data_IF_905546217639
#
_entry.id   IF_905546217639
#
_cell.length_a   1.000
_cell.length_b   1.000
_cell.length_c   1.000
_cell.angle_alpha   90.00
_cell.angle_beta   90.00
_cell.angle_gamma   90.00
#
_symmetry.space_group_name_H-M   'P 1'
#
loop_
_entity.id
_entity.type
_entity.pdbx_description
1 polymer ?
#
# COMPACT_ATOMS: atom_id res chain seq x y z
N UNK A 1 -9.20 10.61 -8.26
CA UNK A 1 -8.44 10.76 -7.10
C UNK A 1 -8.72 9.41 -6.37
N UNK A 2 -7.71 8.62 -5.92
CA UNK A 2 -8.10 7.15 -5.61
C UNK A 2 -8.35 7.74 -3.91
N UNK A 3 -9.34 6.60 -3.98
CA UNK A 3 -10.01 6.88 -2.59
C UNK A 3 -10.23 5.41 -1.52
N UNK A 4 -10.06 5.51 -0.46
CA UNK A 4 -10.27 3.80 0.27
C UNK A 4 -12.36 3.46 0.13
N UNK A 5 -12.69 4.45 0.14
CA UNK A 5 -13.65 4.68 -0.11
C UNK A 5 -14.54 4.72 -0.96
N UNK A 6 -15.90 3.37 -1.14
CA UNK A 6 -16.64 3.46 -2.21
C UNK A 6 -16.24 1.96 -3.15
N UNK A 7 -16.40 1.88 -4.70
CA UNK A 7 -15.80 0.87 -5.53
C UNK A 7 -14.78 0.64 -6.25
N UNK A 8 -13.65 1.64 -5.68
CA UNK A 8 -12.09 1.74 -6.10
C UNK A 8 -11.30 0.20 -6.02
N UNK A 9 -10.67 0.03 -6.03
CA UNK A 9 -9.50 -1.38 -6.58
C UNK A 9 -9.27 -1.44 -5.00
N UNK A 10 -8.89 0.08 -4.91
CA UNK A 10 -8.05 0.10 -3.36
C UNK A 10 -9.14 -0.43 -2.44
N UNK A 11 -10.44 0.17 -2.57
CA UNK A 11 -11.35 -0.17 -0.95
C UNK A 11 -11.86 -1.61 -1.61
N UNK A 12 -11.75 -2.42 -2.69
CA UNK A 12 -11.51 -3.61 -2.32
C UNK A 12 -11.24 -4.61 -2.01
N UNK A 13 -9.55 -4.16 -2.25
CA UNK A 13 -8.58 -4.69 -1.30
C UNK A 13 -8.45 -4.66 -0.09
N UNK A 14 -8.78 -3.39 0.22
CA UNK A 14 -8.71 -3.24 2.00
C UNK A 14 -10.04 -3.87 2.66
N UNK A 15 -11.03 -4.35 1.89
CA UNK A 15 -12.30 -5.17 2.69
C UNK A 15 -11.67 -6.60 1.98
N UNK A 16 -11.51 -6.90 1.13
CA UNK A 16 -10.60 -8.47 1.07
C UNK A 16 -9.41 -9.20 2.00
N UNK A 17 -8.73 -8.05 2.43
CA UNK A 17 -7.75 -8.38 2.89
C UNK A 17 -7.90 -7.39 4.42
N UNK A 18 -8.34 -8.00 5.18
CA UNK A 18 -8.38 -7.39 6.99
C UNK A 18 -6.82 -7.04 7.18
N UNK A 19 -5.80 -7.69 6.99
CA UNK A 19 -4.70 -7.77 8.05
C UNK A 19 -3.77 -6.36 6.66
N UNK A 20 -2.61 -6.21 7.34
CA UNK A 20 -2.30 -5.07 6.63
C UNK A 20 -0.87 -5.68 5.60
N UNK A 21 -0.49 -6.50 6.22
CA UNK A 21 0.78 -7.81 5.21
C UNK A 21 -0.09 -8.02 3.97
N UNK A 22 -0.95 -8.78 4.00
CA UNK A 22 -1.86 -9.55 3.21
C UNK A 22 -2.55 -8.03 2.02
N UNK A 23 -2.74 -7.42 2.29
CA UNK A 23 -3.48 -5.83 1.76
C UNK A 23 -1.96 -5.18 1.14
N UNK A 24 -1.13 -5.13 1.63
CA UNK A 24 0.31 -4.42 1.11
C UNK A 24 0.90 -5.81 -0.14
N UNK A 25 0.71 -6.98 0.12
CA UNK A 25 1.09 -7.51 -0.74
C UNK A 25 0.08 -7.29 -2.07
N UNK A 26 -1.13 -7.05 -1.73
CA UNK A 26 -2.17 -7.26 -3.06
C UNK A 26 -1.85 -5.56 -3.68
N UNK A 27 -1.31 -4.83 -2.53
CA UNK A 27 -1.22 -2.96 -3.60
C UNK A 27 -0.08 -3.32 -4.11
N UNK A 28 1.34 -3.94 -4.22
CA UNK A 28 2.47 -3.97 -4.65
C UNK A 28 1.94 -5.11 -5.45
N UNK A 29 1.31 -5.85 -5.76
CA UNK A 29 0.93 -6.97 -7.03
C UNK A 29 -0.07 -6.01 -8.38
N UNK A 30 -0.74 -5.25 -7.52
CA UNK A 30 -1.80 -4.45 -8.38
C UNK A 30 -0.60 -3.09 -9.17
N UNK A 31 0.52 -2.78 -8.15
CA UNK A 31 0.58 -1.55 -8.68
C UNK A 31 2.44 -1.70 -9.49
N UNK A 32 2.89 -2.89 -9.05
CA UNK A 32 4.62 -3.74 -9.58
C UNK A 32 4.39 -5.06 -10.01
N UNK A 33 3.19 -5.52 -10.09
CA UNK A 33 3.18 -6.55 -10.45
C UNK A 33 3.97 -8.05 -9.61
N UNK A 34 4.64 -7.55 -8.33
CA UNK A 34 4.94 -8.66 -7.66
C UNK A 34 5.23 -8.47 -6.34
N UNK A 35 5.62 -9.33 -5.55
CA UNK A 35 5.38 -9.31 -4.24
C UNK A 35 6.47 -8.05 -3.47
N UNK A 36 6.21 -7.76 -2.49
CA UNK A 36 7.08 -6.84 -1.61
C UNK A 36 8.19 -7.66 -0.98
N UNK A 37 9.19 -6.69 -1.11
CA UNK A 37 10.40 -7.71 -0.08
C UNK A 37 10.06 -7.38 1.44
N UNK A 38 11.00 -8.35 2.44
CA UNK A 38 10.16 -8.12 3.81
C UNK A 38 11.09 -7.11 4.20
N UNK A 39 12.05 -6.57 3.78
CA UNK A 39 12.40 -5.05 4.32
C UNK A 39 11.36 -3.98 4.01
N UNK A 40 10.64 -3.76 2.31
CA UNK A 40 9.81 -2.98 2.05
C UNK A 40 8.03 -3.36 2.91
N UNK A 41 8.43 -4.33 3.07
CA UNK A 41 7.19 -4.87 4.22
C UNK A 41 6.60 -4.20 5.91
N UNK A 42 8.01 -4.27 5.98
CA UNK A 42 8.34 -3.90 7.61
C UNK A 42 7.92 -2.16 7.42
N UNK A 43 8.74 -1.37 6.41
CA UNK A 43 8.38 -0.23 6.00
C UNK A 43 7.41 0.08 5.62
N UNK A 44 6.12 -0.51 5.34
CA UNK A 44 4.84 -0.14 4.81
C UNK A 44 3.96 -0.15 5.76
N UNK A 45 4.53 -1.52 7.04
CA UNK A 45 3.78 -1.51 7.75
C UNK A 45 4.12 -0.55 9.28
N UNK A 46 5.48 -0.28 9.24
CA UNK A 46 6.00 0.87 10.32
C UNK A 46 5.15 2.41 9.72
N UNK A 47 4.95 2.43 8.56
CA UNK A 47 3.62 3.46 7.89
C UNK A 47 2.84 3.63 8.55
N UNK A 48 2.33 2.67 8.18
CA UNK A 48 0.72 2.66 8.43
C UNK A 48 0.21 2.65 10.05
N UNK A 49 1.15 1.63 10.78
CA UNK A 49 0.89 2.42 12.11
C UNK A 49 1.22 3.45 12.59
N UNK A 50 1.93 4.70 11.66
CA UNK A 50 2.22 5.90 12.37
C UNK A 50 0.86 7.00 12.04
N UNK A 51 0.53 6.50 10.62
CA UNK A 51 -0.47 7.21 10.07
C UNK A 51 -1.89 7.20 11.08
N UNK A 52 -2.10 5.99 11.36
CA UNK A 52 -3.20 5.35 12.62
C UNK A 52 -4.66 5.52 11.95
N UNK A 53 -4.48 5.91 10.46
CA UNK A 53 -5.48 5.72 9.41
C UNK A 53 -5.51 5.05 8.63
N UNK A 54 -6.10 3.56 8.68
CA UNK A 54 -5.74 2.73 7.65
C UNK A 54 -5.95 3.23 6.28
N UNK A 55 -7.41 3.83 5.90
CA UNK A 55 -7.55 3.64 4.29
C UNK A 55 -6.73 4.82 3.94
N UNK A 56 -6.38 6.03 5.03
CA UNK A 56 -5.56 7.49 4.41
C UNK A 56 -4.30 6.73 3.99
N UNK A 57 -3.43 5.74 5.04
CA UNK A 57 -1.95 4.76 4.73
C UNK A 57 -2.12 4.09 3.54
N UNK A 58 -3.01 3.33 3.08
CA UNK A 58 -2.98 3.01 2.05
C UNK A 58 -3.27 3.53 0.64
N UNK A 59 -3.48 4.71 0.83
CA UNK A 59 -4.36 5.80 0.13
C UNK A 59 -2.76 6.44 -0.36
N UNK A 60 -1.95 6.84 0.31
CA UNK A 60 -0.81 7.25 -0.12
C UNK A 60 0.71 6.25 0.15
N UNK A 61 0.06 4.89 0.36
CA UNK A 61 0.98 3.56 -0.24
C UNK A 61 1.06 4.01 -1.52
N UNK A 62 0.05 3.40 -2.01
CA UNK A 62 -0.42 3.41 -3.30
C UNK A 62 -0.18 4.10 -4.50
N UNK A 63 -0.05 5.76 -3.74
CA UNK A 63 0.07 7.09 -4.42
C UNK A 63 1.80 6.65 -4.76
N UNK A 64 2.81 6.50 -3.79
CA UNK A 64 3.93 6.37 -3.35
C UNK A 64 4.32 5.30 -4.37
N UNK A 65 3.59 4.44 -4.38
CA UNK A 65 4.41 3.29 -5.80
C UNK A 65 4.52 3.52 -6.91
N UNK A 66 2.71 3.77 -7.50
CA UNK A 66 2.74 4.87 -8.50
C UNK A 66 3.79 5.79 -8.68
N UNK A 67 3.99 6.81 -7.96
CA UNK A 67 5.46 7.61 -8.30
C UNK A 67 6.87 6.78 -7.73
N UNK A 68 7.00 6.32 -7.72
CA UNK A 68 8.08 5.31 -6.94
C UNK A 68 8.83 4.74 -8.00
N UNK A 69 8.73 4.37 -8.96
CA UNK A 69 10.39 4.81 -9.77
C UNK A 69 11.19 5.32 -8.85
N UNK A 70 11.01 6.56 -8.58
CA UNK A 70 11.82 7.23 -7.90
C UNK A 70 12.79 7.26 -6.03
N UNK A 71 11.62 6.39 -5.92
CA UNK A 71 11.63 5.89 -4.46
C UNK A 71 12.79 4.85 -3.60
N UNK A 72 12.81 3.92 -4.93
CA UNK A 72 13.90 2.97 -4.90
C UNK A 72 15.06 3.54 -4.72
N UNK A 73 15.47 4.57 -5.24
CA UNK A 73 16.82 5.00 -5.53
C UNK A 73 17.50 6.14 -4.85
N UNK A 74 16.75 6.48 -3.45
CA UNK A 74 17.44 7.16 -2.28
C UNK A 74 17.54 6.36 -1.41
N UNK A 75 18.55 5.63 -0.81
CA UNK A 75 19.34 5.26 0.01
C UNK A 75 20.18 6.23 0.51
#
# INVERSE_FOLDING_TARGET
>A
MIRAGGNTRLAKILRKHPGDDDAISEVYLLVLSREPSASELKICREYITEVGHRGEAFEDLMWSLVNSSEFLSRR
#
